data_IF_550036257662
#
_entry.id   IF_550036257662
#
_cell.length_a   1.000
_cell.length_b   1.000
_cell.length_c   1.000
_cell.angle_alpha   90.00
_cell.angle_beta   90.00
_cell.angle_gamma   90.00
#
_symmetry.space_group_name_H-M   'P 1'
#
loop_
_entity.id
_entity.type
_entity.pdbx_description
1 polymer ?
#
# COMPACT_ATOMS: atom_id res chain seq x y z
N UNK A 1 21.52 -8.57 -23.47
CA UNK A 1 22.68 -8.14 -23.70
C UNK A 1 22.87 -7.59 -24.53
N UNK A 2 22.90 -6.02 -24.61
CA UNK A 2 22.78 -4.93 -24.34
C UNK A 2 23.34 -3.50 -23.76
N UNK A 3 23.90 -3.42 -23.50
CA UNK A 3 24.93 -2.49 -22.73
C UNK A 3 24.76 -0.77 -23.71
N UNK A 4 23.94 -0.25 -23.20
CA UNK A 4 24.02 0.99 -24.22
C UNK A 4 24.71 2.00 -23.15
N UNK A 5 25.93 2.05 -23.50
CA UNK A 5 27.47 3.39 -23.44
C UNK A 5 26.56 4.79 -23.13
N UNK A 6 26.61 5.55 -22.39
CA UNK A 6 26.08 6.71 -22.11
C UNK A 6 27.60 7.27 -22.66
N UNK A 7 27.71 7.67 -23.77
CA UNK A 7 29.04 8.93 -23.91
C UNK A 7 28.37 10.37 -23.46
N UNK A 8 28.63 11.22 -22.63
CA UNK A 8 29.15 12.34 -22.23
C UNK A 8 29.91 13.26 -23.54
N UNK A 9 29.28 14.12 -24.17
CA UNK A 9 29.68 14.56 -25.53
C UNK A 9 30.10 15.58 -24.77
N UNK A 10 31.39 15.87 -24.56
CA UNK A 10 32.07 17.68 -24.09
C UNK A 10 31.87 18.09 -25.25
N UNK A 11 31.26 19.32 -25.92
CA UNK A 11 31.32 20.12 -26.91
C UNK A 11 32.36 21.16 -26.71
N UNK A 12 33.45 20.95 -27.34
CA UNK A 12 34.66 21.66 -27.39
C UNK A 12 34.27 22.96 -28.49
N UNK A 13 33.91 24.19 -28.05
CA UNK A 13 33.73 25.22 -28.38
C UNK A 13 35.45 26.15 -28.81
N UNK A 14 35.97 25.65 -30.07
CA UNK A 14 36.89 25.75 -31.05
C UNK A 14 37.15 27.37 -31.43
N UNK A 15 37.20 28.50 -30.94
CA UNK A 15 36.34 29.87 -31.50
C UNK A 15 37.78 29.67 -32.46
N UNK A 16 37.15 29.81 -34.02
CA UNK A 16 38.01 30.57 -34.92
C UNK A 16 38.47 31.68 -35.02
N UNK A 17 39.73 31.74 -34.66
CA UNK A 17 40.27 33.47 -34.89
C UNK A 17 40.60 33.43 -36.37
N UNK A 18 39.30 33.95 -37.08
CA UNK A 18 40.22 34.78 -38.28
C UNK A 18 41.12 36.41 -38.01
N UNK A 19 42.25 35.99 -38.03
CA UNK A 19 43.03 37.55 -38.39
C UNK A 19 42.41 37.93 -39.40
N UNK A 20 42.01 38.87 -39.68
CA UNK A 20 42.12 40.12 -40.80
C UNK A 20 43.57 40.84 -40.39
N UNK A 21 44.41 40.81 -41.34
CA UNK A 21 45.04 42.03 -41.40
C UNK A 21 44.50 43.21 -41.64
N UNK A 22 44.35 44.48 -40.85
CA UNK A 22 43.60 45.88 -41.27
C UNK A 22 44.55 46.40 -40.45
N UNK A 23 45.26 47.05 -40.53
CA UNK A 23 45.89 48.73 -40.23
C UNK A 23 45.18 49.72 -39.68
N UNK A 24 44.64 49.20 -38.51
CA UNK A 24 43.50 50.42 -37.71
C UNK A 24 44.15 49.98 -36.17
N UNK A 25 44.99 51.24 -35.72
CA UNK A 25 45.19 51.45 -34.41
C UNK A 25 44.03 51.92 -33.39
N UNK A 26 43.25 51.21 -33.12
CA UNK A 26 42.30 51.50 -32.58
C UNK A 26 41.83 49.89 -31.88
N UNK A 27 42.90 49.59 -30.81
CA UNK A 27 42.53 48.37 -29.89
C UNK A 27 41.44 49.01 -28.80
N UNK A 28 40.70 47.68 -29.08
CA UNK A 28 39.10 47.96 -28.55
C UNK A 28 39.72 47.16 -27.42
N UNK A 29 39.72 47.77 -26.32
CA UNK A 29 40.30 46.83 -24.83
C UNK A 29 38.61 46.71 -24.78
N UNK A 30 38.73 45.20 -24.21
CA UNK A 30 37.78 44.79 -24.14
C UNK A 30 37.69 44.80 -22.60
N UNK A 31 37.01 46.20 -22.17
CA UNK A 31 36.97 46.02 -20.51
C UNK A 31 35.99 45.00 -20.08
N UNK A 32 37.11 44.02 -19.88
CA UNK A 32 36.14 42.46 -18.55
C UNK A 32 35.96 43.39 -17.72
N UNK A 33 34.83 43.08 -16.57
CA UNK A 33 34.50 43.99 -15.48
C UNK A 33 35.34 42.43 -14.94
N UNK A 34 35.94 43.27 -13.43
CA UNK A 34 36.63 42.01 -12.44
C UNK A 34 35.50 41.19 -11.93
N UNK A 35 35.53 40.41 -11.95
CA UNK A 35 34.95 39.03 -11.53
C UNK A 35 35.70 38.35 -9.96
N UNK A 36 34.58 38.06 -9.18
CA UNK A 36 34.70 37.31 -8.05
C UNK A 36 34.95 35.57 -8.22
N UNK A 37 35.92 35.14 -8.16
CA UNK A 37 36.24 33.72 -8.81
C UNK A 37 35.79 33.11 -7.47
N UNK A 38 35.33 31.59 -7.34
CA UNK A 38 34.74 30.67 -6.49
C UNK A 38 35.86 30.01 -7.06
N UNK A 39 36.89 29.51 -5.86
CA UNK A 39 37.80 28.34 -5.92
C UNK A 39 37.60 27.33 -5.05
N UNK A 40 36.25 27.40 -4.54
CA UNK A 40 35.84 25.87 -4.06
C UNK A 40 34.37 25.96 -3.30
N UNK A 41 33.76 25.32 -3.31
CA UNK A 41 31.90 25.03 -3.04
C UNK A 41 30.98 25.55 -4.44
N UNK A 42 31.75 26.03 -5.51
CA UNK A 42 30.92 25.79 -6.59
C UNK A 42 29.67 25.34 -6.40
N UNK A 43 28.51 25.45 -6.85
CA UNK A 43 27.38 24.67 -7.04
C UNK A 43 27.20 23.41 -5.98
N UNK A 44 27.19 24.54 -4.74
CA UNK A 44 27.40 23.49 -3.27
C UNK A 44 26.05 22.63 -3.21
N UNK A 45 25.58 21.12 -2.88
CA UNK A 45 24.39 20.71 -3.12
C UNK A 45 24.32 20.29 -1.69
N UNK A 46 23.18 20.54 -0.54
CA UNK A 46 22.46 20.39 0.60
C UNK A 46 21.42 19.39 0.57
N UNK A 47 21.39 18.12 1.08
CA UNK A 47 20.39 17.32 1.08
C UNK A 47 19.22 18.44 2.06
N UNK A 48 17.92 17.25 2.07
CA UNK A 48 16.53 17.93 2.16
C UNK A 48 16.47 18.27 3.86
N UNK A 49 17.39 17.63 4.51
CA UNK A 49 17.34 18.05 6.08
C UNK A 49 17.87 19.56 6.00
N UNK A 50 18.83 19.88 5.24
CA UNK A 50 19.40 21.56 5.38
C UNK A 50 20.92 20.55 5.97
N UNK A 51 21.80 22.17 6.34
CA UNK A 51 23.01 22.07 7.32
C UNK A 51 23.89 23.18 6.56
N UNK A 52 25.20 23.07 7.17
CA UNK A 52 25.78 24.17 6.77
C UNK A 52 27.14 23.88 5.58
N UNK A 53 27.60 24.67 4.77
CA UNK A 53 28.83 24.83 4.29
C UNK A 53 29.71 25.90 3.84
N UNK A 54 30.47 25.67 2.80
CA UNK A 54 31.48 26.83 2.30
C UNK A 54 31.49 27.04 1.06
N UNK A 55 31.51 28.39 0.63
CA UNK A 55 31.84 28.96 -0.65
C UNK A 55 33.15 29.63 -0.29
N UNK A 56 34.56 29.27 -0.88
CA UNK A 56 35.63 29.98 -1.00
C UNK A 56 36.48 30.70 -1.93
N UNK A 57 35.91 31.83 -2.14
CA UNK A 57 36.56 32.76 -3.51
C UNK A 57 37.72 33.29 -3.54
N UNK A 58 38.10 33.52 -4.41
CA UNK A 58 39.83 33.97 -4.82
C UNK A 58 39.68 35.28 -3.74
N UNK A 59 41.13 35.59 -3.32
CA UNK A 59 41.24 37.20 -3.03
C UNK A 59 41.07 38.50 -3.92
N UNK A 60 39.90 39.14 -2.96
CA UNK A 60 39.30 40.28 -3.48
C UNK A 60 39.93 41.71 -3.11
N UNK A 61 40.04 42.78 -3.99
CA UNK A 61 40.42 43.74 -3.06
C UNK A 61 38.75 44.57 -2.63
N UNK A 62 39.19 44.56 -1.15
CA UNK A 62 37.97 45.03 -0.73
C UNK A 62 36.81 44.59 0.11
N UNK A 63 35.94 44.11 1.14
CA UNK A 63 34.92 43.43 1.98
C UNK A 63 34.26 42.89 0.83
N UNK A 64 34.09 41.67 1.05
CA UNK A 64 33.25 40.79 0.04
C UNK A 64 31.77 40.90 0.43
N UNK A 65 30.78 41.41 0.07
CA UNK A 65 29.44 41.72 0.82
C UNK A 65 28.68 40.22 -0.49
N UNK A 66 27.89 39.45 0.31
CA UNK A 66 27.13 38.32 -0.33
C UNK A 66 25.52 38.56 -0.16
N UNK A 67 24.51 38.44 -0.84
CA UNK A 67 23.20 37.70 -0.80
C UNK A 67 22.68 37.10 -1.88
N UNK A 68 21.49 36.10 -1.44
CA UNK A 68 20.75 35.40 -2.14
C UNK A 68 19.50 36.06 -2.70
N UNK A 69 18.67 35.62 -3.79
CA UNK A 69 17.51 35.61 -3.92
C UNK A 69 16.31 34.80 -3.22
N UNK A 70 16.89 33.80 -2.23
CA UNK A 70 16.17 32.54 -1.36
C UNK A 70 16.53 32.60 -0.11
N UNK A 71 16.22 34.27 0.50
CA UNK A 71 16.83 34.53 1.97
C UNK A 71 15.95 33.72 3.18
N UNK A 72 14.72 33.50 2.71
CA UNK A 72 13.98 32.53 3.86
C UNK A 72 14.18 31.26 4.25
N UNK A 73 15.54 30.51 2.98
CA UNK A 73 15.86 29.61 3.48
C UNK A 73 17.00 29.44 3.27
N UNK A 74 17.93 29.90 2.77
CA UNK A 74 19.47 29.85 2.26
C UNK A 74 19.93 31.20 2.66
N UNK A 75 20.80 31.03 3.88
CA UNK A 75 21.44 32.10 4.68
C UNK A 75 22.98 32.25 4.73
N UNK A 76 23.41 33.82 4.22
CA UNK A 76 24.83 33.68 3.88
C UNK A 76 25.60 34.43 4.85
N UNK A 77 26.82 34.14 5.61
CA UNK A 77 27.72 34.92 5.81
C UNK A 77 29.04 35.73 5.38
N UNK A 78 29.20 36.60 4.80
CA UNK A 78 30.83 36.65 4.42
C UNK A 78 32.00 36.73 5.50
N UNK A 79 32.88 36.00 5.57
CA UNK A 79 34.17 35.67 6.64
C UNK A 79 35.19 35.57 5.80
N UNK A 80 35.55 36.94 5.76
CA UNK A 80 36.88 36.96 4.17
C UNK A 80 36.77 36.75 3.36
N UNK A 81 37.33 35.73 2.71
CA UNK A 81 37.33 34.91 1.28
C UNK A 81 36.52 33.63 1.33
N UNK A 82 36.10 33.87 2.74
CA UNK A 82 35.11 32.52 2.77
C UNK A 82 33.31 32.88 2.81
N UNK A 83 32.44 32.05 2.39
CA UNK A 83 30.91 32.64 2.52
C UNK A 83 30.66 31.18 3.13
N UNK A 84 29.68 31.62 4.34
CA UNK A 84 29.61 30.94 5.13
C UNK A 84 27.77 30.57 4.23
N UNK A 85 27.66 29.17 4.29
CA UNK A 85 25.95 28.91 3.64
C UNK A 85 25.43 27.98 4.70
N UNK A 86 24.26 28.44 5.29
CA UNK A 86 23.48 27.97 6.04
C UNK A 86 22.01 27.18 5.45
N UNK A 87 21.52 26.39 5.65
CA UNK A 87 20.38 26.07 4.37
C UNK A 87 19.03 24.97 5.52
N UNK A 88 17.99 25.77 5.67
CA UNK A 88 16.90 25.37 6.08
C UNK A 88 16.29 23.81 5.46
N UNK A 89 15.41 22.69 6.67
CA UNK A 89 15.33 21.58 6.06
C UNK A 89 13.92 22.25 5.01
N UNK A 90 14.21 21.27 4.51
CA UNK A 90 13.28 21.31 3.56
C UNK A 90 12.44 19.96 3.47
N UNK A 91 10.79 19.99 3.22
CA UNK A 91 9.83 19.08 3.46
C UNK A 91 9.55 19.10 1.14
N UNK A 92 9.90 19.59 1.27
CA UNK A 92 9.41 19.42 -0.65
C UNK A 92 10.06 18.14 -1.35
N UNK A 93 9.32 17.43 -2.44
CA UNK A 93 9.86 16.41 -3.35
C UNK A 93 10.83 16.76 -3.87
N UNK A 94 10.50 18.06 -5.11
CA UNK A 94 11.43 18.31 -6.20
C UNK A 94 12.61 19.19 -5.19
N UNK A 95 13.85 19.39 -6.38
CA UNK A 95 15.04 20.04 -5.70
C UNK A 95 14.57 22.01 -6.10
N UNK A 96 15.22 22.42 -4.77
CA UNK A 96 15.27 23.84 -5.02
C UNK A 96 16.62 24.63 -5.06
N UNK A 97 16.89 25.81 -5.61
CA UNK A 97 17.59 26.30 -5.70
C UNK A 97 18.08 27.68 -4.99
N UNK A 98 18.76 28.40 -4.85
CA UNK A 98 19.20 29.71 -3.89
C UNK A 98 20.48 30.50 -5.04
N UNK A 99 20.23 31.39 -5.93
CA UNK A 99 21.29 31.98 -6.51
C UNK A 99 21.96 33.13 -5.43
N UNK A 100 23.62 32.94 -5.43
CA UNK A 100 24.63 33.56 -5.00
C UNK A 100 25.25 34.47 -5.37
N UNK A 101 24.93 35.90 -4.94
CA UNK A 101 25.17 36.88 -5.54
C UNK A 101 26.65 37.28 -4.50
N UNK A 102 27.66 37.70 -5.34
CA UNK A 102 29.26 38.26 -4.88
C UNK A 102 29.60 39.65 -5.09
N UNK A 103 30.20 40.40 -4.46
CA UNK A 103 30.22 42.15 -4.41
C UNK A 103 31.94 42.03 -3.86
N UNK A 104 32.81 42.50 -4.98
CA UNK A 104 33.66 43.14 -3.90
C UNK A 104 34.54 44.52 -4.63
N UNK A 105 34.09 45.83 -4.05
CA UNK A 105 33.91 46.92 -4.94
C UNK A 105 33.54 46.57 -6.19
N UNK A 106 34.09 46.57 -7.44
CA UNK A 106 33.67 46.21 -8.87
C UNK A 106 33.46 45.23 -9.47
N UNK A 107 34.06 44.40 -8.79
CA UNK A 107 34.55 43.00 -9.21
C UNK A 107 32.95 42.08 -8.34
N UNK A 108 32.35 41.48 -9.25
CA UNK A 108 31.28 40.92 -8.81
C UNK A 108 31.30 39.26 -9.52
N UNK A 109 30.49 38.24 -8.76
CA UNK A 109 30.36 36.98 -9.00
C UNK A 109 28.93 36.22 -8.57
N UNK A 110 28.48 35.23 -9.66
CA UNK A 110 27.37 34.55 -8.70
C UNK A 110 27.83 33.34 -8.73
N UNK A 111 27.08 32.14 -7.93
CA UNK A 111 27.16 30.96 -8.23
C UNK A 111 25.81 30.43 -7.52
N UNK A 112 25.76 28.82 -7.51
CA UNK A 112 24.36 28.27 -6.91
C UNK A 112 24.10 27.61 -5.73
N UNK A 113 23.71 27.76 -4.75
CA UNK A 113 23.54 26.48 -4.02
C UNK A 113 21.87 25.93 -4.25
N UNK A 114 22.45 24.39 -3.66
CA UNK A 114 21.05 23.67 -4.29
C UNK A 114 20.64 22.91 -3.41
N UNK A 115 19.45 22.84 -3.05
CA UNK A 115 19.16 21.65 -2.42
C UNK A 115 18.21 20.52 -2.57
N UNK A 116 18.32 19.48 -2.22
CA UNK A 116 17.69 18.32 -3.16
C UNK A 116 16.43 18.50 -2.00
N UNK A 117 15.26 17.53 -2.82
CA UNK A 117 14.17 17.36 -1.98
C UNK A 117 14.23 16.27 -1.65
N UNK A 118 13.14 15.58 -0.78
CA UNK A 118 12.59 14.08 -0.48
C UNK A 118 12.92 13.22 -1.48
N UNK A 119 13.66 12.19 -1.40
CA UNK A 119 13.27 10.98 -2.33
C UNK A 119 13.09 10.07 -1.78
N UNK A 120 12.10 9.23 -2.20
CA UNK A 120 11.37 8.11 -1.37
C UNK A 120 11.24 6.91 -2.41
N UNK A 121 11.96 5.87 -2.43
CA UNK A 121 11.72 4.86 -2.90
C UNK A 121 11.47 3.39 -2.01
N UNK A 122 10.52 2.84 -3.10
CA UNK A 122 10.28 1.43 -2.75
C UNK A 122 9.46 1.34 -0.87
N UNK A 123 9.01 2.74 -0.43
CA UNK A 123 8.13 2.82 0.13
C UNK A 123 6.44 2.44 -0.20
N UNK A 124 6.03 1.06 -0.28
CA UNK A 124 4.56 0.80 -0.42
C UNK A 124 4.24 0.25 1.04
N UNK A 125 3.63 0.78 1.79
CA UNK A 125 3.15 -0.17 2.88
C UNK A 125 1.52 -0.39 2.74
N UNK A 126 1.00 -1.33 3.33
CA UNK A 126 -0.14 -2.19 2.20
C UNK A 126 -0.30 -2.71 4.02
N UNK A 127 -2.26 -2.84 3.91
CA UNK A 127 -3.08 -3.42 5.23
C UNK A 127 -1.92 -4.92 5.41
N UNK A 128 -1.72 -4.88 6.03
CA UNK A 128 -1.67 -6.44 6.94
C UNK A 128 -2.64 -6.93 8.06
N UNK A 129 -2.74 -8.39 8.31
CA UNK A 129 -3.34 -9.21 8.88
C UNK A 129 -2.39 -9.94 9.92
N UNK A 130 -1.88 -10.17 10.82
CA UNK A 130 -1.18 -10.37 11.42
C UNK A 130 -1.74 -11.74 12.77
N UNK A 131 -0.97 -12.62 13.18
CA UNK A 131 -1.26 -13.40 14.48
C UNK A 131 -1.35 -13.04 15.50
N UNK A 132 -2.10 -13.06 17.09
CA UNK A 132 -2.26 -12.82 18.04
C UNK A 132 -0.76 -12.74 18.81
N UNK A 133 0.24 -12.96 18.45
CA UNK A 133 1.60 -12.85 19.06
C UNK A 133 2.13 -11.18 19.25
N UNK A 134 2.96 -11.33 20.81
CA UNK A 134 3.91 -10.05 20.21
C UNK A 134 4.77 -10.06 19.03
N UNK A 135 5.30 -9.58 17.89
CA UNK A 135 5.52 -9.23 16.98
C UNK A 135 6.26 -7.71 16.16
N UNK A 136 7.21 -7.82 15.67
CA UNK A 136 6.88 -6.66 14.64
C UNK A 136 6.63 -6.89 13.38
N UNK A 137 5.78 -5.46 12.83
CA UNK A 137 5.69 -5.49 10.88
C UNK A 137 6.44 -4.52 11.03
N UNK A 138 7.47 -4.84 10.10
CA UNK A 138 8.22 -4.12 9.29
C UNK A 138 8.18 -3.87 7.67
N UNK A 139 7.83 -2.30 7.64
CA UNK A 139 7.61 -1.93 5.97
C UNK A 139 9.26 -1.08 5.46
N UNK A 140 9.79 -1.56 4.72
CA UNK A 140 10.89 -1.02 4.42
C UNK A 140 10.87 0.23 3.15
N UNK A 141 11.85 1.01 3.45
CA UNK A 141 12.07 1.98 2.23
C UNK A 141 13.24 2.43 2.19
N UNK A 142 13.77 2.97 0.84
CA UNK A 142 15.11 3.57 0.39
C UNK A 142 14.50 4.98 0.05
N UNK A 143 15.11 6.11 0.98
CA UNK A 143 15.04 7.20 0.90
C UNK A 143 16.62 7.55 1.23
N UNK A 144 16.44 9.20 0.63
CA UNK A 144 17.70 9.98 0.64
C UNK A 144 18.13 10.50 1.90
N UNK A 145 17.21 10.51 3.06
CA UNK A 145 17.30 10.56 4.21
C UNK A 145 15.95 10.14 4.69
N UNK A 146 16.36 9.94 6.19
CA UNK A 146 15.25 9.91 6.86
C UNK A 146 13.81 10.40 8.00
N UNK A 147 13.27 10.80 6.92
CA UNK A 147 12.47 11.85 7.51
C UNK A 147 10.99 11.43 7.59
N UNK A 148 11.06 10.10 7.52
CA UNK A 148 9.64 9.32 7.94
C UNK A 148 9.03 9.97 8.89
N UNK A 149 7.74 10.51 9.25
CA UNK A 149 7.00 10.39 10.66
C UNK A 149 6.10 9.73 10.23
N UNK A 150 5.67 9.02 11.50
CA UNK A 150 4.53 8.20 11.36
C UNK A 150 3.68 8.08 13.24
N UNK A 151 2.14 7.74 13.10
CA UNK A 151 1.76 7.62 14.23
C UNK A 151 0.94 6.72 14.06
N UNK A 152 0.42 5.90 15.18
CA UNK A 152 -0.92 5.32 15.26
C UNK A 152 -1.69 5.41 16.46
N UNK A 153 -3.25 5.35 15.65
CA UNK A 153 -4.22 5.12 16.49
C UNK A 153 -4.59 4.47 18.07
N UNK A 154 -3.58 3.48 18.02
CA UNK A 154 -3.61 2.41 18.75
C UNK A 154 -2.42 2.51 19.82
N UNK A 155 -2.59 2.28 21.10
CA UNK A 155 -1.07 2.07 22.16
C UNK A 155 -0.53 0.55 22.09
N UNK A 156 -1.32 -0.31 21.70
CA UNK A 156 -0.46 -1.43 21.28
C UNK A 156 0.22 -1.84 19.90
N UNK A 157 0.06 -1.15 19.00
CA UNK A 157 0.82 -0.63 17.92
C UNK A 157 2.02 0.41 17.84
N UNK A 158 2.90 0.26 18.84
CA UNK A 158 3.60 1.21 18.89
C UNK A 158 4.43 1.49 17.46
N UNK A 159 5.17 2.75 17.05
CA UNK A 159 5.99 3.03 15.74
C UNK A 159 7.30 3.27 16.36
N UNK A 160 8.52 2.65 15.48
CA UNK A 160 9.59 2.41 15.28
C UNK A 160 10.26 3.21 14.04
N UNK A 161 10.48 4.02 14.07
CA UNK A 161 11.36 4.31 12.55
C UNK A 161 12.76 4.65 12.87
N UNK A 162 13.35 3.77 11.45
CA UNK A 162 14.73 2.76 11.99
C UNK A 162 15.21 3.64 10.52
N UNK A 163 16.52 3.54 10.03
CA UNK A 163 17.17 4.40 8.81
C UNK A 163 16.25 3.90 7.90
N UNK A 164 16.04 2.65 7.40
CA UNK A 164 15.65 1.80 6.54
C UNK A 164 14.00 1.35 6.28
N UNK A 165 13.85 1.11 7.66
CA UNK A 165 11.77 1.14 7.62
C UNK A 165 11.53 1.59 8.51
N UNK A 166 10.16 1.55 8.49
CA UNK A 166 9.01 1.69 9.43
C UNK A 166 8.75 0.59 9.85
N UNK A 167 9.01 0.05 11.21
CA UNK A 167 8.41 -1.04 12.12
C UNK A 167 7.58 -0.62 13.19
N UNK A 168 6.56 -1.57 12.81
CA UNK A 168 5.15 -1.49 14.09
C UNK A 168 5.29 -2.61 15.53
N UNK A 169 5.64 -2.19 16.56
CA UNK A 169 5.67 -3.30 17.69
C UNK A 169 3.99 -3.40 17.84
N UNK A 170 4.15 -4.77 17.76
CA UNK A 170 2.57 -5.06 18.53
C UNK A 170 2.85 -5.89 19.73
N UNK A 171 1.91 -5.62 20.58
CA UNK A 171 1.70 -6.15 21.67
C UNK A 171 1.29 -7.26 21.46
N UNK A 172 1.18 -8.43 22.70
CA UNK A 172 -0.16 -9.65 22.46
C UNK A 172 -1.52 -9.46 22.24
N UNK A 173 -2.29 -9.82 21.22
CA UNK A 173 -3.70 -9.82 21.47
C UNK A 173 -4.33 -10.86 22.38
N UNK A 174 -3.99 -10.48 23.78
CA UNK A 174 -4.78 -11.37 24.82
C UNK A 174 -6.41 -12.01 24.97
N UNK A 175 -7.04 -10.97 24.11
CA UNK A 175 -8.23 -11.17 23.91
C UNK A 175 -8.57 -11.93 22.60
N UNK A 176 -7.85 -12.45 21.82
CA UNK A 176 -8.19 -13.35 20.58
C UNK A 176 -9.03 -12.23 19.71
N UNK A 177 -9.99 -11.37 20.19
CA UNK A 177 -10.75 -10.46 19.38
C UNK A 177 -9.72 -9.68 18.28
N UNK A 178 -10.91 -9.83 16.79
CA UNK A 178 -10.15 -8.76 15.59
C UNK A 178 -10.15 -7.52 16.52
N UNK A 179 -8.65 -6.95 16.12
CA UNK A 179 -8.61 -5.56 16.55
C UNK A 179 -7.08 -5.37 15.42
N UNK A 180 -7.17 -3.60 15.09
CA UNK A 180 -6.98 -2.88 13.96
C UNK A 180 -6.33 -1.61 14.73
N UNK A 181 -5.56 -1.29 14.42
CA UNK A 181 -4.63 0.01 14.33
C UNK A 181 -4.51 0.51 13.12
N UNK A 182 -5.17 2.11 12.63
CA UNK A 182 -4.45 2.92 11.65
C UNK A 182 -3.08 3.46 11.96
N UNK A 183 -2.19 3.11 10.66
CA UNK A 183 -1.02 3.92 10.67
C UNK A 183 -0.94 4.97 9.87
N UNK A 184 -1.13 6.54 10.43
CA UNK A 184 -0.82 7.07 9.46
C UNK A 184 0.98 7.79 9.22
N UNK A 185 1.38 8.20 7.69
CA UNK A 185 2.50 8.45 7.91
C UNK A 185 3.18 9.74 7.11
N UNK A 186 4.32 9.98 7.00
CA UNK A 186 4.74 11.02 5.84
C UNK A 186 5.76 11.26 5.89
N UNK A 187 6.55 11.38 4.54
CA UNK A 187 7.77 11.64 4.05
C UNK A 187 7.55 13.50 3.89
N UNK A 188 7.83 14.04 4.72
CA UNK A 188 7.76 15.63 4.31
C UNK A 188 6.12 15.93 3.72
N UNK A 189 5.69 16.18 2.52
CA UNK A 189 4.58 16.39 1.52
C UNK A 189 4.12 15.21 1.47
N UNK A 190 4.79 14.00 1.23
CA UNK A 190 3.99 12.89 0.88
C UNK A 190 3.71 12.14 2.00
N UNK A 191 2.29 11.78 2.10
CA UNK A 191 1.94 11.27 3.29
C UNK A 191 0.55 9.84 2.15
N UNK A 192 0.49 9.07 3.78
CA UNK A 192 -0.08 7.99 3.12
C UNK A 192 -1.06 7.16 4.58
N UNK A 193 -1.94 6.34 4.52
CA UNK A 193 -2.50 5.58 5.84
C UNK A 193 -2.23 3.75 4.93
N UNK A 194 -2.41 3.84 6.50
CA UNK A 194 -2.58 1.54 6.30
C UNK A 194 -2.68 1.39 7.50
N UNK A 195 -3.25 -0.26 7.85
CA UNK A 195 -3.67 -0.84 8.59
C UNK A 195 -3.37 -2.26 9.49
N UNK A 196 -2.62 -1.92 10.12
CA UNK A 196 -2.24 -3.13 10.87
C UNK A 196 -3.41 -3.67 11.88
N UNK A 197 -3.63 -5.05 11.72
CA UNK A 197 -4.46 -5.63 11.93
C UNK A 197 -3.82 -7.20 13.40
N UNK A 198 -4.26 -7.48 13.83
CA UNK A 198 -4.22 -9.20 14.58
C UNK A 198 -5.67 -9.44 14.77
N UNK A 199 -5.02 -10.96 14.10
CA UNK A 199 -6.66 -11.75 14.47
C UNK A 199 -6.11 -13.42 13.59
N UNK A 200 -6.38 -14.15 14.28
CA UNK A 200 -5.80 -15.50 14.17
C UNK A 200 -7.31 -16.74 14.45
N UNK A 201 -7.50 -17.49 13.29
CA UNK A 201 -8.74 -18.11 13.60
C UNK A 201 -8.21 -19.32 14.77
N UNK A 202 -7.35 -20.03 14.57
CA UNK A 202 -6.37 -21.24 15.39
C UNK A 202 -6.17 -20.79 16.89
N UNK A 203 -5.96 -19.61 16.99
CA UNK A 203 -5.31 -19.23 18.19
C UNK A 203 -7.11 -18.57 18.95
N UNK A 204 -7.85 -17.79 18.55
CA UNK A 204 -9.18 -17.65 18.80
C UNK A 204 -9.76 -18.91 18.77
N UNK A 205 -9.39 -20.26 18.70
CA UNK A 205 -10.33 -21.17 19.00
C UNK A 205 -11.37 -21.89 18.10
N UNK A 206 -11.68 -21.21 16.80
CA UNK A 206 -12.19 -20.78 15.96
C UNK A 206 -12.44 -22.24 14.97
N UNK A 207 -11.14 -22.47 14.65
CA UNK A 207 -11.34 -24.10 13.71
C UNK A 207 -12.12 -25.06 14.65
N UNK A 208 -12.52 -25.88 13.72
CA UNK A 208 -13.70 -26.90 14.12
C UNK A 208 -14.79 -26.89 14.02
N UNK A 209 -15.96 -26.89 14.49
CA UNK A 209 -17.16 -27.43 14.64
C UNK A 209 -18.13 -26.07 14.68
N UNK A 210 -18.63 -25.74 13.00
CA UNK A 210 -20.10 -24.70 13.19
C UNK A 210 -21.20 -25.18 12.65
N UNK A 211 -22.51 -24.48 12.91
CA UNK A 211 -23.54 -24.61 12.68
C UNK A 211 -23.95 -23.65 11.28
N UNK A 212 -24.13 -23.49 9.90
CA UNK A 212 -24.62 -23.46 9.01
C UNK A 212 -25.93 -22.84 8.56
N UNK A 213 -26.16 -21.51 8.92
CA UNK A 213 -27.69 -21.66 8.76
C UNK A 213 -27.82 -20.42 7.63
N UNK A 214 -29.08 -20.65 6.84
CA UNK A 214 -29.43 -19.68 5.44
C UNK A 214 -30.96 -20.07 5.59
N UNK A 215 -31.69 -19.00 4.92
CA UNK A 215 -33.29 -19.48 4.12
C UNK A 215 -33.33 -18.98 2.92
N UNK A 216 -34.56 -19.53 2.83
CA UNK A 216 -35.04 -19.53 1.33
C UNK A 216 -34.89 -17.91 0.81
N UNK A 217 -34.64 -17.01 -0.18
CA UNK A 217 -34.64 -16.29 -0.46
C UNK A 217 -35.79 -15.50 -0.97
N UNK A 218 -36.98 -16.67 -1.32
CA UNK A 218 -38.02 -16.54 -1.99
C UNK A 218 -39.34 -16.06 -0.86
N UNK A 219 -39.36 -16.97 -0.28
CA UNK A 219 -40.10 -16.96 1.06
C UNK A 219 -39.70 -17.02 2.55
N UNK A 220 -38.84 -16.53 2.86
CA UNK A 220 -38.01 -16.26 4.15
C UNK A 220 -37.94 -17.57 4.72
N UNK A 221 -38.27 -18.65 4.49
CA UNK A 221 -38.36 -20.18 5.28
C UNK A 221 -37.10 -20.25 5.38
N UNK A 222 -36.74 -21.70 6.47
CA UNK A 222 -35.37 -22.20 6.78
C UNK A 222 -35.97 -23.55 5.97
N UNK A 223 -35.08 -24.08 5.28
CA UNK A 223 -35.09 -25.30 4.21
C UNK A 223 -35.47 -26.23 5.53
N UNK A 224 -35.94 -27.71 5.45
CA UNK A 224 -35.96 -28.33 5.99
C UNK A 224 -35.14 -29.35 6.72
N UNK A 225 -33.92 -29.65 5.34
CA UNK A 225 -32.73 -29.70 5.90
C UNK A 225 -31.60 -28.92 6.70
N UNK A 226 -31.87 -27.66 7.12
CA UNK A 226 -31.50 -26.57 7.59
C UNK A 226 -31.41 -26.65 9.09
N UNK A 227 -30.53 -26.72 10.11
CA UNK A 227 -29.14 -26.21 9.73
C UNK A 227 -28.04 -26.96 8.83
N UNK A 228 -27.14 -26.45 8.53
CA UNK A 228 -25.95 -27.61 7.74
C UNK A 228 -24.92 -27.45 9.28
N UNK A 229 -24.03 -29.00 9.29
CA UNK A 229 -23.22 -29.09 9.82
C UNK A 229 -22.36 -28.20 9.48
N UNK A 230 -21.14 -27.98 9.74
CA UNK A 230 -20.13 -27.28 8.99
C UNK A 230 -18.78 -27.10 10.11
N UNK A 231 -17.41 -27.33 8.97
CA UNK A 231 -16.55 -27.80 9.66
C UNK A 231 -15.09 -27.20 9.00
N UNK A 232 -14.59 -25.73 9.64
CA UNK A 232 -13.38 -25.32 9.65
C UNK A 232 -12.32 -26.03 9.97
N UNK A 233 -11.69 -25.88 8.25
CA UNK A 233 -10.07 -26.41 9.13
C UNK A 233 -9.11 -25.11 8.65
N UNK A 234 -7.43 -24.79 9.10
CA UNK A 234 -6.81 -24.67 8.47
C UNK A 234 -6.19 -25.35 7.18
N UNK A 235 -5.44 -25.28 5.88
CA UNK A 235 -4.72 -25.75 5.10
C UNK A 235 -2.66 -25.45 5.32
N UNK A 236 -2.32 -26.52 4.47
CA UNK A 236 -1.01 -26.06 4.76
C UNK A 236 -0.34 -24.83 4.07
N UNK A 237 -0.96 -24.15 3.06
CA UNK A 237 -0.47 -23.06 2.36
C UNK A 237 -1.07 -21.81 3.53
N UNK A 238 -2.05 -21.84 4.37
CA UNK A 238 -2.09 -20.62 5.09
C UNK A 238 -3.48 -20.37 5.12
N UNK A 239 -4.28 -21.22 3.68
CA UNK A 239 -5.62 -20.68 3.06
C UNK A 239 -6.67 -21.75 4.61
N UNK A 240 -7.94 -21.75 4.45
CA UNK A 240 -8.72 -22.48 5.46
C UNK A 240 -9.92 -23.36 3.91
N UNK A 241 -10.41 -24.40 5.07
CA UNK A 241 -11.36 -25.68 4.05
C UNK A 241 -12.21 -25.33 4.89
N UNK A 242 -13.98 -25.28 4.43
CA UNK A 242 -14.57 -25.50 4.88
C UNK A 242 -15.34 -26.94 4.74
N UNK A 243 -15.80 -27.64 4.81
CA UNK A 243 -16.78 -28.52 5.25
C UNK A 243 -17.82 -28.51 5.45
N UNK A 244 -19.02 -29.01 4.76
CA UNK A 244 -20.47 -28.49 5.01
C UNK A 244 -21.20 -29.57 4.61
N UNK A 245 -21.69 -30.38 5.96
CA UNK A 245 -22.65 -31.75 5.77
C UNK A 245 -23.93 -31.61 6.13
N UNK A 246 -24.94 -32.50 5.53
CA UNK A 246 -25.77 -33.09 6.41
C UNK A 246 -26.47 -34.35 5.49
N UNK A 247 -27.11 -34.77 6.50
CA UNK A 247 -27.80 -36.31 6.09
C UNK A 247 -29.09 -36.17 6.61
N UNK A 248 -30.15 -35.94 5.98
CA UNK A 248 -31.73 -35.89 7.03
C UNK A 248 -32.45 -36.82 5.83
N UNK A 249 -32.40 -38.20 6.22
CA UNK A 249 -33.66 -39.16 5.18
C UNK A 249 -32.69 -39.29 4.15
N UNK A 250 -33.33 -38.79 2.65
CA UNK A 250 -32.85 -38.68 1.89
C UNK A 250 -32.23 -37.91 0.95
N UNK A 251 -32.10 -37.21 1.93
CA UNK A 251 -31.20 -35.88 1.61
C UNK A 251 -29.74 -35.69 1.93
N UNK A 252 -29.11 -35.40 0.75
CA UNK A 252 -27.41 -35.74 1.58
C UNK A 252 -26.57 -34.28 1.01
N UNK A 253 -25.80 -33.54 1.97
CA UNK A 253 -25.10 -32.32 1.26
C UNK A 253 -23.91 -32.66 1.63
N UNK A 254 -22.83 -32.57 0.70
CA UNK A 254 -21.57 -33.14 0.99
C UNK A 254 -21.02 -31.79 0.52
N UNK A 255 -20.25 -30.61 0.92
CA UNK A 255 -20.05 -29.64 0.52
C UNK A 255 -18.25 -29.38 0.47
N UNK A 256 -17.30 -29.21 0.25
CA UNK A 256 -16.06 -29.44 0.79
C UNK A 256 -15.58 -27.58 -0.52
N UNK A 257 -15.49 -26.55 0.37
CA UNK A 257 -15.02 -24.94 -0.33
C UNK A 257 -13.31 -25.32 0.32
N UNK A 258 -13.26 -25.23 -0.84
CA UNK A 258 -11.25 -24.96 -0.61
C UNK A 258 -10.42 -23.84 -0.44
N UNK A 259 -9.42 -22.92 -0.16
CA UNK A 259 -8.80 -21.90 -0.53
C UNK A 259 -9.62 -20.74 -0.02
N UNK A 260 -10.29 -21.07 1.08
CA UNK A 260 -10.82 -19.20 1.47
C UNK A 260 -10.03 -18.72 2.72
N UNK A 261 -9.60 -17.51 2.32
CA UNK A 261 -8.39 -16.58 2.63
C UNK A 261 -9.02 -15.89 4.10
N UNK A 262 -8.33 -15.41 4.95
CA UNK A 262 -8.91 -14.40 6.47
C UNK A 262 -8.12 -13.05 5.71
N UNK A 263 -9.38 -12.46 5.39
CA UNK A 263 -8.72 -10.93 5.63
C UNK A 263 -9.13 -9.98 6.49
N UNK A 264 -8.58 -9.45 7.21
CA UNK A 264 -9.03 -8.89 8.31
C UNK A 264 -9.79 -9.99 9.38
N UNK A 265 -10.94 -9.23 9.63
CA UNK A 265 -11.53 -10.73 10.21
C UNK A 265 -12.86 -11.00 9.63
N UNK A 266 -12.26 -11.03 8.28
CA UNK A 266 -13.89 -11.90 7.27
C UNK A 266 -12.91 -12.97 6.45
N UNK A 267 -14.14 -13.94 6.19
CA UNK A 267 -13.29 -15.33 5.69
C UNK A 267 -14.11 -15.12 4.50
N UNK A 268 -13.16 -15.52 3.26
CA UNK A 268 -13.35 -15.13 2.34
C UNK A 268 -13.99 -16.40 1.56
N UNK A 269 -14.77 -16.95 1.08
CA UNK A 269 -15.29 -17.66 0.49
C UNK A 269 -15.47 -17.76 -0.90
N UNK A 270 -14.23 -18.49 -1.64
CA UNK A 270 -14.22 -18.26 -3.33
C UNK A 270 -15.53 -18.70 -3.58
N UNK A 271 -15.90 -18.20 -5.01
CA UNK A 271 -17.28 -18.23 -5.72
C UNK A 271 -16.91 -18.83 -7.45
N UNK A 272 -17.76 -19.70 -7.72
CA UNK A 272 -17.70 -20.24 -9.11
C UNK A 272 -17.19 -21.75 -9.51
N UNK A 273 -16.54 -22.05 -8.08
CA UNK A 273 -15.73 -23.36 -8.19
C UNK A 273 -16.55 -24.40 -7.76
N UNK A 274 -16.43 -25.42 -8.31
CA UNK A 274 -17.15 -26.91 -8.00
C UNK A 274 -16.93 -27.48 -6.64
N UNK A 275 -17.70 -27.51 -5.95
CA UNK A 275 -17.97 -27.61 -4.53
C UNK A 275 -18.40 -29.05 -3.96
N UNK A 276 -18.89 -29.98 -4.55
CA UNK A 276 -19.19 -30.78 -3.48
C UNK A 276 -20.42 -31.18 -4.46
N UNK A 277 -21.24 -32.36 -3.38
CA UNK A 277 -22.51 -32.58 -3.99
C UNK A 277 -24.01 -32.76 -3.40
N UNK A 278 -25.34 -32.29 -3.81
CA UNK A 278 -26.41 -31.90 -3.18
C UNK A 278 -27.15 -33.52 -3.81
N UNK A 279 -27.82 -33.81 -2.59
CA UNK A 279 -28.66 -34.68 -3.02
C UNK A 279 -30.20 -34.86 -2.40
N UNK A 280 -31.48 -34.12 -3.28
CA UNK A 280 -32.30 -33.58 -2.37
C UNK A 280 -33.51 -34.89 -2.04
N UNK A 281 -32.94 -36.08 -2.90
CA UNK A 281 -33.88 -37.15 -2.57
C UNK A 281 -33.11 -38.36 -3.48
N UNK A 282 -34.06 -39.67 -3.57
CA UNK A 282 -33.04 -40.73 -3.64
C UNK A 282 -32.77 -41.22 -5.24
N UNK A 283 -33.32 -39.83 -6.08
CA UNK A 283 -33.00 -40.35 -7.58
C UNK A 283 -32.31 -39.24 -8.22
N UNK A 284 -31.96 -38.34 -7.49
CA UNK A 284 -31.39 -36.90 -7.65
C UNK A 284 -30.41 -36.75 -6.96
N UNK A 285 -28.69 -36.55 -8.09
CA UNK A 285 -27.19 -36.11 -7.31
C UNK A 285 -26.78 -34.69 -8.59
N UNK A 286 -26.81 -33.52 -7.62
CA UNK A 286 -26.22 -32.59 -8.65
C UNK A 286 -25.00 -32.51 -8.11
N UNK A 287 -23.97 -31.82 -9.09
CA UNK A 287 -22.70 -30.98 -9.12
C UNK A 287 -23.06 -29.62 -8.14
N UNK A 288 -22.66 -28.91 -7.40
CA UNK A 288 -22.90 -27.90 -6.43
C UNK A 288 -21.40 -26.57 -6.93
N UNK A 289 -22.56 -25.56 -7.20
CA UNK A 289 -21.50 -24.34 -7.07
C UNK A 289 -22.07 -22.97 -6.32
N UNK A 290 -21.21 -22.07 -5.52
CA UNK A 290 -21.40 -21.00 -5.03
C UNK A 290 -21.78 -19.82 -5.85
N UNK A 291 -22.27 -19.63 -5.85
CA UNK A 291 -22.37 -17.77 -6.80
C UNK A 291 -23.38 -17.11 -6.63
N UNK A 292 -23.28 -15.35 -7.09
CA UNK A 292 -24.16 -14.35 -6.86
C UNK A 292 -25.36 -14.65 -8.35
N UNK A 293 -26.60 -14.39 -8.44
CA UNK A 293 -27.08 -13.86 -9.74
C UNK A 293 -28.55 -13.12 -9.14
N UNK A 294 -28.75 -12.58 -10.23
CA UNK A 294 -30.11 -12.00 -9.73
C UNK A 294 -31.48 -12.34 -9.83
N UNK A 295 -32.59 -12.15 -8.86
CA UNK A 295 -33.28 -12.73 -8.55
C UNK A 295 -33.32 -14.67 -7.55
N UNK A 296 -34.81 -14.45 -8.00
CA UNK A 296 -34.50 -16.26 -7.34
C UNK A 296 -35.16 -17.23 -8.06
N UNK A 297 -35.15 -16.91 -9.65
CA UNK A 297 -35.50 -17.48 -11.28
C UNK A 297 -33.86 -18.20 -11.15
N UNK A 298 -34.27 -19.13 -12.57
CA UNK A 298 -33.17 -19.85 -13.07
C UNK A 298 -32.53 -18.78 -13.48
N UNK A 299 -31.15 -18.56 -13.85
CA UNK A 299 -30.27 -17.79 -14.58
C UNK A 299 -29.10 -18.67 -15.43
N UNK A 300 -28.86 -17.71 -16.65
CA UNK A 300 -27.95 -18.56 -17.62
C UNK A 300 -26.78 -18.15 -16.47
N UNK A 301 -25.81 -19.07 -16.31
CA UNK A 301 -24.38 -19.01 -15.95
C UNK A 301 -23.67 -17.69 -15.94
N UNK A 302 -24.00 -17.52 -17.89
CA UNK A 302 -23.25 -15.73 -17.95
C UNK A 302 -23.28 -14.43 -17.49
N UNK A 303 -24.82 -14.35 -16.28
CA UNK A 303 -25.24 -13.60 -16.36
C UNK A 303 -25.21 -13.76 -14.57
N UNK A 304 -24.27 -14.43 -14.02
CA UNK A 304 -24.47 -14.82 -12.44
C UNK A 304 -22.68 -14.39 -12.38
N UNK A 305 -22.02 -13.86 -11.15
CA UNK A 305 -21.02 -13.34 -10.87
C UNK A 305 -20.09 -14.94 -9.69
N UNK A 306 -19.61 -15.24 -10.62
CA UNK A 306 -18.61 -16.87 -10.71
C UNK A 306 -17.34 -16.55 -10.55
N UNK A 307 -16.39 -15.66 -9.70
CA UNK A 307 -15.41 -15.04 -9.61
C UNK A 307 -15.75 -14.56 -8.87
N UNK A 308 -14.34 -14.50 -7.50
CA UNK A 308 -14.12 -13.57 -6.58
C UNK A 308 -14.43 -14.06 -5.58
N UNK A 309 -14.67 -13.68 -4.62
CA UNK A 309 -15.20 -14.25 -3.04
C UNK A 309 -16.36 -13.42 -2.46
N UNK A 310 -17.31 -14.40 -1.44
CA UNK A 310 -18.57 -13.96 -0.73
C UNK A 310 -17.82 -13.80 0.59
N UNK A 311 -17.51 -12.66 1.34
CA UNK A 311 -16.80 -12.72 2.62
C UNK A 311 -17.65 -13.12 4.18
N UNK A 312 -18.02 -13.38 4.66
CA UNK A 312 -17.92 -13.54 6.22
C UNK A 312 -17.25 -12.98 7.23
N UNK A 313 -18.39 -12.12 7.64
CA UNK A 313 -17.66 -11.39 8.81
C UNK A 313 -17.57 -11.99 9.98
N UNK A 314 -16.49 -12.01 10.72
CA UNK A 314 -16.45 -13.23 12.16
C UNK A 314 -16.62 -11.93 13.30
N UNK A 315 -17.44 -12.02 14.13
CA UNK A 315 -17.62 -11.46 15.04
C UNK A 315 -18.24 -12.32 15.88
N UNK A 316 -17.81 -11.78 17.48
CA UNK A 316 -18.28 -12.10 18.83
C UNK A 316 -19.60 -11.79 19.13
N UNK A 317 -20.57 -12.26 19.24
CA UNK A 317 -21.86 -11.30 19.53
C UNK A 317 -21.90 -11.09 21.15
N UNK A 318 -21.97 -9.74 21.82
CA UNK A 318 -21.71 -9.05 22.58
C UNK A 318 -22.74 -9.51 23.83
N UNK A 319 -23.89 -10.11 23.23
CA UNK A 319 -24.73 -10.80 25.18
C UNK A 319 -24.61 -11.99 25.08
N UNK A 320 -24.59 -12.91 24.21
CA UNK A 320 -24.26 -14.35 24.43
C UNK A 320 -22.34 -14.62 24.46
N UNK A 321 -21.83 -13.88 24.11
CA UNK A 321 -20.27 -14.12 23.79
C UNK A 321 -19.84 -15.77 22.65
N UNK A 322 -20.76 -15.50 21.42
CA UNK A 322 -20.82 -17.16 20.72
C UNK A 322 -20.32 -16.31 19.44
N UNK A 323 -19.49 -16.69 18.97
CA UNK A 323 -18.72 -16.46 18.02
C UNK A 323 -19.84 -16.68 16.92
N UNK A 324 -19.92 -15.33 15.55
CA UNK A 324 -20.59 -16.03 14.43
C UNK A 324 -19.67 -15.56 12.98
N UNK A 325 -19.96 -16.14 12.12
CA UNK A 325 -19.52 -15.59 10.62
C UNK A 325 -20.67 -15.33 10.01
N UNK A 326 -21.08 -13.35 9.80
CA UNK A 326 -22.31 -13.42 9.04
C UNK A 326 -21.80 -12.86 7.88
N UNK A 327 -22.13 -13.53 6.48
CA UNK A 327 -22.10 -13.22 5.37
C UNK A 327 -23.05 -11.62 4.69
N UNK A 328 -21.64 -11.55 4.09
CA UNK A 328 -21.64 -9.84 3.45
C UNK A 328 -22.22 -9.62 2.07
N UNK A 329 -23.47 -9.56 2.01
CA UNK A 329 -24.57 -9.60 0.77
C UNK A 329 -23.72 -8.52 -0.01
N UNK A 330 -23.87 -6.89 0.95
CA UNK A 330 -23.61 -5.78 0.29
C UNK A 330 -22.63 -5.53 -1.05
N UNK A 331 -21.29 -6.09 -1.01
CA UNK A 331 -20.70 -5.73 -2.19
C UNK A 331 -21.16 -6.67 -3.78
N UNK A 332 -22.54 -7.03 -3.50
CA UNK A 332 -23.28 -7.67 -4.70
C UNK A 332 -24.49 -7.19 -4.92
N UNK A 333 -24.83 -5.80 -4.39
CA UNK A 333 -26.12 -5.67 -4.19
C UNK A 333 -27.58 -6.38 -4.29
N UNK A 334 -28.20 -6.29 -5.32
CA UNK A 334 -29.57 -7.04 -5.08
C UNK A 334 -29.47 -8.01 -5.79
N UNK A 335 -28.40 -8.86 -5.63
CA UNK A 335 -27.97 -10.32 -6.30
C UNK A 335 -28.48 -10.79 -4.81
N UNK A 336 -28.67 -12.25 -5.20
CA UNK A 336 -28.83 -13.73 -4.04
C UNK A 336 -27.70 -14.71 -4.48
N UNK A 337 -27.42 -14.86 -2.84
CA UNK A 337 -25.90 -16.00 -2.89
C UNK A 337 -27.29 -17.09 -3.22
N UNK A 338 -26.39 -18.00 -3.86
CA UNK A 338 -26.80 -19.52 -4.46
C UNK A 338 -26.01 -20.56 -4.27
N UNK A 339 -26.40 -21.94 -3.90
CA UNK A 339 -25.82 -23.01 -4.44
C UNK A 339 -26.81 -23.67 -5.80
N UNK A 340 -26.08 -23.70 -6.78
CA UNK A 340 -26.34 -23.96 -8.31
C UNK A 340 -25.83 -25.27 -8.40
N UNK A 341 -27.41 -26.07 -9.02
CA UNK A 341 -27.14 -27.37 -9.38
C UNK A 341 -27.15 -28.06 -10.23
N UNK A 342 -26.02 -28.54 -10.63
CA UNK A 342 -25.74 -29.25 -12.36
C UNK A 342 -25.50 -30.40 -12.09
N UNK A 343 -26.27 -31.36 -13.16
CA UNK A 343 -26.05 -32.69 -13.56
C UNK A 343 -24.89 -32.91 -13.70
N UNK A 344 -23.96 -32.46 -14.19
CA UNK A 344 -23.09 -32.53 -14.77
C UNK A 344 -21.93 -31.32 -14.58
N UNK A 345 -20.27 -31.96 -14.00
CA UNK A 345 -19.07 -31.11 -13.77
C UNK A 345 -19.23 -30.26 -14.76
N UNK A 346 -18.96 -30.89 -16.09
CA UNK A 346 -17.61 -30.43 -17.43
C UNK A 346 -18.98 -29.34 -18.14
N UNK A 347 -20.00 -29.11 -17.87
CA UNK A 347 -20.91 -28.39 -18.53
C UNK A 347 -22.26 -27.24 -17.50
N UNK A 348 -21.36 -26.31 -17.38
CA UNK A 348 -22.02 -25.53 -16.18
C UNK A 348 -23.33 -24.61 -17.70
N UNK A 349 -24.09 -25.78 -17.65
CA UNK A 349 -25.58 -24.98 -18.86
C UNK A 349 -26.38 -24.30 -17.66
N UNK A 350 -27.93 -24.51 -18.38
CA UNK A 350 -28.48 -24.23 -17.99
C UNK A 350 -28.57 -24.80 -16.02
N UNK A 351 -29.07 -24.72 -15.05
CA UNK A 351 -29.08 -25.31 -13.92
C UNK A 351 -30.38 -26.10 -13.61
N UNK A 352 -30.36 -27.08 -13.50
CA UNK A 352 -31.52 -28.02 -13.37
C UNK A 352 -32.10 -27.76 -11.91
N UNK A 353 -31.52 -27.48 -10.75
CA UNK A 353 -32.03 -27.11 -9.33
C UNK A 353 -31.06 -25.95 -8.79
N UNK A 354 -32.01 -25.22 -7.65
CA UNK A 354 -30.98 -24.21 -6.80
C UNK A 354 -31.31 -24.02 -5.63
N UNK A 355 -30.63 -23.52 -4.92
CA UNK A 355 -31.03 -23.36 -3.50
C UNK A 355 -30.43 -21.71 -3.55
N UNK A 356 -31.58 -20.44 -3.56
CA UNK A 356 -31.12 -19.42 -3.42
C UNK A 356 -31.36 -18.69 -2.11
N UNK A 357 -30.75 -18.05 -1.19
CA UNK A 357 -30.15 -18.23 0.08
C UNK A 357 -29.79 -16.59 0.53
N UNK A 358 -30.40 -16.58 1.62
CA UNK A 358 -30.45 -15.14 2.54
C UNK A 358 -30.85 -15.46 3.91
N UNK A 359 -30.14 -14.56 4.87
CA UNK A 359 -29.71 -14.30 5.88
C UNK A 359 -28.37 -15.68 6.73
N UNK A 360 -27.33 -15.42 5.65
CA UNK A 360 -26.67 -16.54 5.85
C UNK A 360 -25.65 -16.16 6.29
N UNK A 361 -25.41 -17.31 7.55
CA UNK A 361 -24.28 -17.14 8.77
C UNK A 361 -24.25 -18.52 9.23
N UNK A 362 -22.85 -18.19 9.88
CA UNK A 362 -22.37 -19.54 10.83
C UNK A 362 -22.05 -19.35 12.44
N UNK A 363 -22.61 -20.44 13.34
CA UNK A 363 -22.58 -19.93 14.42
C UNK A 363 -21.15 -20.85 14.79
N UNK A 364 -20.81 -20.72 15.62
CA UNK A 364 -19.65 -21.73 16.25
C UNK A 364 -19.93 -22.73 17.64
N UNK A 365 -19.58 -23.80 17.90
CA UNK A 365 -20.43 -24.74 18.31
C UNK A 365 -19.19 -24.94 19.47
#
# INVERSE_FOLDING_TARGET
>A
MNRLSNRVIVALFTAGILVSCGNDKDMYTINVPPTVDVVSGADIAFKAIGGEGYIEVAPVDGQLQVSTDQSSWCHLTAEGNRIHVSVDSYSGLESRYAKVMMKAGDASGVTVVHQFGIIVREFAPRDVTLNNDAQDAAFYYEANESLIEAESDADWARIIVEKDSLRIRLAENVSREYREAHIHWHFGEMKGDFSVSQFDLAQAGLLGDWTFHAVNATNGRAFSYYPLDAVLSEAADGTYNLAVTKQSGNVVVDYSIKGLALERNRLMLPLGGHIGTHRPNANNLYQVYPLFASGTTAVQYGNAVTSGYFPFEITKDAETGVWQAVGDTTPFGDMVFRFEFWTDKSHPGNSNSRTALKDIYMVKN
#
